data_IF_998815280751
#
_entry.id   IF_998815280751
#
_cell.length_a   1.000
_cell.length_b   1.000
_cell.length_c   1.000
_cell.angle_alpha   90.00
_cell.angle_beta   90.00
_cell.angle_gamma   90.00
#
_symmetry.space_group_name_H-M   'P 1'
#
loop_
_entity.id
_entity.type
_entity.pdbx_description
1 polymer ?
#
# COMPACT_ATOMS: atom_id res chain seq x y z
N UNK A 1 -17.38 -22.66 44.20
CA UNK A 1 -16.67 -21.49 43.50
C UNK A 1 -17.39 -20.31 43.65
N UNK A 2 -17.99 -19.66 43.66
CA UNK A 2 -18.90 -18.51 43.62
C UNK A 2 -17.67 -18.09 42.69
N UNK A 3 -18.15 -17.83 41.54
CA UNK A 3 -17.75 -16.75 40.23
C UNK A 3 -18.29 -15.35 40.00
N UNK A 4 -18.24 -14.79 41.37
CA UNK A 4 -18.51 -13.35 41.26
C UNK A 4 -17.70 -12.80 40.71
N UNK A 5 -17.84 -11.81 39.43
CA UNK A 5 -17.04 -11.34 38.32
C UNK A 5 -17.09 -9.73 39.07
N UNK A 6 -17.22 -9.53 40.67
CA UNK A 6 -16.71 -8.25 41.34
C UNK A 6 -15.11 -7.49 40.80
N UNK A 7 -14.07 -8.63 40.55
CA UNK A 7 -12.88 -7.99 40.50
C UNK A 7 -12.78 -8.81 38.81
N UNK A 8 -11.96 -8.19 37.86
CA UNK A 8 -11.89 -8.54 36.65
C UNK A 8 -10.25 -7.89 36.72
N UNK A 9 -9.59 -8.83 35.53
CA UNK A 9 -8.41 -8.36 35.05
C UNK A 9 -8.77 -8.62 33.51
N UNK A 10 -8.01 -7.66 32.81
CA UNK A 10 -8.12 -7.77 31.25
C UNK A 10 -6.53 -7.35 30.82
N UNK A 11 -7.08 -8.38 29.67
CA UNK A 11 -5.62 -8.30 28.61
C UNK A 11 -6.03 -8.01 27.37
N UNK A 12 -4.97 -7.52 26.22
CA UNK A 12 -5.22 -7.67 24.90
C UNK A 12 -5.08 -8.84 24.86
N UNK A 13 -6.38 -9.12 23.69
CA UNK A 13 -6.15 -10.76 23.14
C UNK A 13 -5.45 -10.31 21.51
N UNK A 14 -5.50 -11.10 20.81
CA UNK A 14 -5.58 -11.12 19.26
C UNK A 14 -7.25 -11.74 18.78
N UNK A 15 -8.33 -11.33 17.54
CA UNK A 15 -8.86 -12.23 17.25
C UNK A 15 -8.22 -13.43 16.90
N UNK A 16 -9.56 -14.68 16.91
CA UNK A 16 -8.86 -15.72 15.96
C UNK A 16 -8.65 -15.09 14.38
N UNK A 17 -7.81 -16.23 13.80
CA UNK A 17 -7.27 -15.38 12.39
C UNK A 17 -8.40 -15.56 11.46
N UNK A 18 -8.93 -16.49 11.27
CA UNK A 18 -10.97 -16.55 10.38
C UNK A 18 -10.85 -14.99 10.39
N UNK A 19 -11.61 -14.46 11.20
CA UNK A 19 -11.59 -13.41 11.38
C UNK A 19 -11.13 -12.03 10.77
N UNK A 20 -9.35 -11.82 10.91
CA UNK A 20 -8.92 -11.29 10.16
C UNK A 20 -8.41 -11.35 8.45
N UNK A 21 -9.14 -12.94 8.34
CA UNK A 21 -9.06 -13.50 6.96
C UNK A 21 -9.94 -13.27 6.47
N UNK A 22 -11.48 -13.14 7.27
CA UNK A 22 -12.73 -12.46 6.70
C UNK A 22 -12.64 -10.93 6.38
N UNK A 23 -12.18 -9.80 7.18
CA UNK A 23 -11.60 -8.95 7.35
C UNK A 23 -10.68 -8.28 5.81
N UNK A 24 -9.87 -9.11 5.85
CA UNK A 24 -8.90 -8.82 4.69
C UNK A 24 -9.36 -9.63 3.06
N UNK A 25 -10.09 -10.09 3.01
CA UNK A 25 -11.44 -10.85 1.88
C UNK A 25 -12.16 -9.51 1.71
N UNK A 26 -13.31 -9.05 2.23
CA UNK A 26 -13.76 -7.74 2.55
C UNK A 26 -13.25 -6.74 1.77
N UNK A 27 -11.78 -6.23 2.11
CA UNK A 27 -10.88 -5.60 1.43
C UNK A 27 -10.47 -5.70 0.33
N UNK A 28 -10.15 -7.18 0.06
CA UNK A 28 -9.56 -7.69 -1.75
C UNK A 28 -10.84 -7.52 -2.52
N UNK A 29 -12.02 -7.72 -2.30
CA UNK A 29 -13.09 -7.69 -3.04
C UNK A 29 -13.69 -6.04 -3.78
N UNK A 30 -13.00 -5.24 -2.38
CA UNK A 30 -13.14 -3.44 -2.48
C UNK A 30 -11.91 -3.17 -2.64
N UNK A 31 -11.03 -3.77 -3.60
CA UNK A 31 -9.36 -3.17 -3.31
C UNK A 31 -9.66 -1.94 -4.53
N UNK A 32 -8.96 -0.78 -4.34
CA UNK A 32 -8.87 0.06 -5.18
C UNK A 32 -7.97 0.11 -6.32
N UNK A 33 -8.53 0.32 -7.91
CA UNK A 33 -7.39 0.45 -8.80
C UNK A 33 -6.40 1.23 -8.93
N UNK A 34 -5.67 1.74 -9.13
CA UNK A 34 -4.75 3.19 -9.29
C UNK A 34 -3.33 2.91 -9.97
N UNK A 35 -3.24 3.88 -10.40
CA UNK A 35 -1.89 4.57 -11.31
C UNK A 35 -0.85 5.22 -10.50
N UNK A 36 0.42 5.34 -11.52
CA UNK A 36 1.80 5.96 -11.08
C UNK A 36 1.53 7.08 -11.39
N UNK A 37 1.09 8.22 -10.42
CA UNK A 37 0.74 9.49 -10.97
C UNK A 37 3.18 9.90 -11.20
N UNK A 38 3.52 9.62 -12.75
CA UNK A 38 4.79 10.34 -13.24
C UNK A 38 4.52 11.89 -13.05
N UNK A 39 4.70 12.68 -11.98
CA UNK A 39 4.68 13.87 -11.81
C UNK A 39 5.99 14.03 -11.41
N UNK A 40 7.17 14.07 -12.63
CA UNK A 40 8.61 14.53 -12.71
C UNK A 40 8.54 15.67 -12.51
N UNK A 41 9.88 16.02 -11.13
CA UNK A 41 9.72 17.53 -10.99
C UNK A 41 10.15 18.21 -12.40
N UNK A 42 9.36 18.99 -12.85
CA UNK A 42 9.97 19.92 -13.56
C UNK A 42 10.59 20.73 -12.89
N UNK A 43 11.86 21.28 -12.61
CA UNK A 43 12.38 21.63 -12.24
C UNK A 43 13.24 22.84 -13.38
N UNK A 44 11.94 23.80 -13.80
CA UNK A 44 11.67 24.73 -14.32
C UNK A 44 12.62 25.37 -13.91
N UNK A 45 14.03 25.53 -13.75
CA UNK A 45 15.36 26.44 -14.13
C UNK A 45 15.66 27.80 -15.11
N UNK A 46 14.62 28.45 -14.26
CA UNK A 46 14.42 30.09 -15.14
C UNK A 46 14.99 31.46 -14.11
N UNK A 47 15.78 31.76 -14.55
CA UNK A 47 16.37 33.09 -13.70
C UNK A 47 17.58 32.70 -12.34
N UNK A 48 18.93 33.67 -12.68
CA UNK A 48 19.01 34.26 -13.08
C UNK A 48 19.90 35.45 -12.41
N UNK A 49 21.65 35.48 -12.46
CA UNK A 49 22.56 36.74 -12.12
C UNK A 49 21.86 37.21 -10.97
N UNK A 50 23.25 37.24 -10.10
CA UNK A 50 23.93 38.67 -9.79
C UNK A 50 25.25 38.14 -8.77
N UNK A 51 26.32 38.37 -9.16
CA UNK A 51 27.71 38.82 -9.16
C UNK A 51 28.14 38.86 -7.78
N UNK A 52 29.33 38.57 -7.72
CA UNK A 52 30.59 39.31 -6.66
C UNK A 52 30.50 38.90 -5.28
N UNK A 53 31.58 38.02 -5.23
CA UNK A 53 32.67 37.73 -3.48
C UNK A 53 32.83 39.47 -3.24
N UNK A 54 32.66 39.59 -1.95
CA UNK A 54 34.31 39.88 -1.26
C UNK A 54 33.94 39.31 0.22
N UNK A 55 35.08 38.94 0.65
CA UNK A 55 36.36 39.32 1.61
C UNK A 55 37.18 38.31 1.87
N UNK A 56 38.24 39.02 2.29
CA UNK A 56 39.90 38.88 2.81
C UNK A 56 39.46 38.12 4.20
N UNK A 57 41.07 37.22 4.40
CA UNK A 57 41.21 36.34 5.61
C UNK A 57 40.74 36.55 6.89
N UNK A 58 40.77 35.93 7.73
CA UNK A 58 41.42 35.75 9.07
C UNK A 58 40.97 34.90 9.58
N UNK A 59 42.49 34.09 9.69
CA UNK A 59 43.31 33.76 11.29
C UNK A 59 42.57 33.20 12.64
N UNK A 60 42.74 31.68 12.24
CA UNK A 60 43.47 30.85 13.90
C UNK A 60 42.20 30.92 14.60
N UNK A 61 41.19 30.01 14.51
CA UNK A 61 40.10 29.88 15.85
C UNK A 61 40.00 28.04 16.30
N UNK A 62 40.43 27.88 17.32
CA UNK A 62 40.97 26.63 17.57
C UNK A 62 39.65 25.86 18.04
N UNK A 63 39.47 24.53 17.41
CA UNK A 63 38.42 23.90 17.11
C UNK A 63 37.60 23.33 18.45
N UNK A 64 36.88 23.77 18.75
CA UNK A 64 35.08 24.04 19.88
C UNK A 64 34.47 22.59 19.15
N UNK A 65 34.51 21.62 19.52
CA UNK A 65 33.58 20.33 19.07
C UNK A 65 32.00 20.79 20.18
N UNK A 66 31.87 21.75 19.71
CA UNK A 66 30.27 22.63 19.75
C UNK A 66 29.06 20.55 19.40
N UNK A 67 28.47 19.76 20.45
CA UNK A 67 27.77 18.86 19.94
C UNK A 67 26.57 19.68 19.94
N UNK A 68 25.70 20.96 20.05
CA UNK A 68 24.79 21.34 19.91
C UNK A 68 24.73 21.71 18.44
N UNK A 69 24.90 21.57 17.66
CA UNK A 69 24.36 21.98 16.41
C UNK A 69 22.69 21.32 15.94
N UNK A 70 22.11 22.34 17.13
CA UNK A 70 20.48 22.17 16.38
C UNK A 70 20.43 21.53 14.45
N UNK A 71 20.83 20.44 14.92
CA UNK A 71 20.46 19.22 13.33
C UNK A 71 18.74 19.45 13.59
N UNK A 72 18.03 20.48 13.25
CA UNK A 72 17.03 20.77 11.93
C UNK A 72 17.06 19.36 11.36
N UNK A 73 16.30 18.49 11.59
CA UNK A 73 15.81 17.41 11.10
C UNK A 73 14.99 17.53 10.51
N UNK A 74 15.46 18.63 9.06
CA UNK A 74 14.47 17.93 7.91
C UNK A 74 14.19 17.20 7.57
N UNK A 75 13.90 16.41 7.94
CA UNK A 75 13.16 14.60 7.37
C UNK A 75 13.21 14.79 5.95
N UNK A 76 14.14 14.90 5.16
CA UNK A 76 13.86 14.50 3.55
C UNK A 76 12.37 14.59 3.25
N UNK A 77 12.04 15.11 2.78
CA UNK A 77 10.29 14.64 2.72
C UNK A 77 10.22 13.80 1.22
N UNK A 78 9.90 13.08 1.34
CA UNK A 78 9.75 11.36 0.54
C UNK A 78 10.14 12.12 -0.67
N UNK A 79 11.10 12.22 -1.70
CA UNK A 79 11.69 12.98 -2.80
C UNK A 79 11.44 11.74 -3.77
N UNK A 80 10.71 10.20 -3.09
CA UNK A 80 9.70 9.63 -3.99
C UNK A 80 8.54 9.33 -3.73
N UNK A 81 7.85 10.32 -3.27
CA UNK A 81 6.62 9.73 -3.05
C UNK A 81 5.66 9.57 -4.14
N UNK A 82 5.91 8.05 -4.75
CA UNK A 82 5.09 7.52 -5.84
C UNK A 82 3.75 7.86 -4.86
N UNK A 83 2.86 8.77 -5.59
CA UNK A 83 1.86 9.13 -5.09
C UNK A 83 0.53 8.09 -6.24
N UNK A 84 0.09 7.16 -5.72
CA UNK A 84 -0.40 6.40 -6.14
C UNK A 84 -2.01 7.30 -6.04
N UNK A 85 -2.55 7.27 -7.55
CA UNK A 85 -3.98 8.07 -7.93
C UNK A 85 -4.93 7.05 -8.08
N UNK A 86 -6.01 7.36 -7.56
CA UNK A 86 -7.39 6.16 -8.21
C UNK A 86 -7.43 6.47 -9.95
N UNK A 87 -7.16 5.56 -10.44
CA UNK A 87 -7.78 5.10 -12.01
C UNK A 87 -8.66 5.87 -12.44
N UNK A 88 -9.72 5.92 -11.71
CA UNK A 88 -10.99 6.68 -12.41
C UNK A 88 -11.01 7.84 -10.98
N UNK A 89 -11.10 8.90 -11.33
CA UNK A 89 -11.05 10.05 -10.36
C UNK A 89 -12.50 10.18 -9.52
N UNK A 90 -12.88 9.36 -9.66
CA UNK A 90 -15.20 9.56 -9.18
C UNK A 90 -14.49 8.50 -8.16
N UNK A 91 -13.75 7.46 -7.71
CA UNK A 91 -13.65 6.70 -7.16
C UNK A 91 -12.69 7.66 -6.07
N UNK A 92 -13.49 6.98 -4.53
CA UNK A 92 -12.68 7.60 -3.23
C UNK A 92 -10.92 7.06 -3.31
N UNK A 93 -10.07 8.02 -2.92
CA UNK A 93 -8.98 7.86 -2.78
C UNK A 93 -8.81 6.72 -1.53
N UNK A 94 -7.83 5.94 -2.08
CA UNK A 94 -7.47 4.68 -0.62
C UNK A 94 -7.36 5.17 0.55
N UNK A 95 -7.40 4.40 1.50
CA UNK A 95 -7.01 4.68 2.87
C UNK A 95 -5.98 3.48 3.21
N UNK A 96 -5.00 4.05 4.33
CA UNK A 96 -4.25 3.50 4.91
C UNK A 96 -4.32 1.58 4.94
N UNK A 97 -5.41 1.40 5.39
CA UNK A 97 -6.06 -0.02 5.71
C UNK A 97 -6.55 -0.68 4.25
N UNK A 98 -6.61 0.24 3.51
CA UNK A 98 -7.54 -0.63 2.20
C UNK A 98 -6.32 -1.39 1.15
N UNK A 99 -6.69 -1.77 0.38
CA UNK A 99 -5.99 -2.84 -0.43
C UNK A 99 -6.13 -2.32 -2.14
N UNK A 100 -4.83 -2.22 -2.26
CA UNK A 100 -4.94 -1.55 -3.95
C UNK A 100 -4.02 -2.27 -4.85
N UNK A 101 -4.57 -2.60 -6.33
CA UNK A 101 -3.97 -2.77 -7.32
C UNK A 101 -3.74 -1.66 -8.31
N UNK A 102 -2.87 -2.65 -9.08
CA UNK A 102 -2.33 -1.39 -10.35
C UNK A 102 -2.35 -1.96 -11.60
N UNK A 103 -2.19 -3.26 -11.63
CA UNK A 103 -2.59 -4.70 -13.06
C UNK A 103 -4.07 -5.13 -12.84
N UNK A 104 -4.41 -5.53 -13.58
CA UNK A 104 -5.44 -6.07 -13.91
C UNK A 104 -5.02 -7.87 -13.69
N UNK A 105 -5.67 -8.58 -13.21
CA UNK A 105 -6.02 -9.58 -13.12
C UNK A 105 -5.88 -10.52 -13.89
N UNK A 106 -5.42 -11.78 -14.44
CA UNK A 106 -5.18 -12.16 -15.77
C UNK A 106 -6.19 -13.51 -15.36
N UNK A 107 -6.96 -14.37 -16.28
CA UNK A 107 -8.01 -15.16 -16.64
C UNK A 107 -7.50 -16.42 -16.02
N UNK A 108 -7.87 -16.83 -14.93
CA UNK A 108 -7.94 -18.33 -14.52
C UNK A 108 -8.47 -19.27 -14.58
N UNK A 109 -9.21 -19.47 -15.74
CA UNK A 109 -9.97 -20.40 -15.91
C UNK A 109 -9.14 -21.16 -16.85
N UNK A 110 -8.04 -20.50 -17.78
CA UNK A 110 -7.45 -22.03 -18.55
C UNK A 110 -6.36 -21.71 -18.00
N UNK A 111 -5.13 -23.00 -18.11
CA UNK A 111 -4.18 -23.69 -17.40
C UNK A 111 -3.09 -22.52 -18.27
N UNK A 112 -2.51 -21.76 -17.69
CA UNK A 112 -1.11 -20.93 -18.16
C UNK A 112 0.00 -21.10 -17.25
N UNK A 113 1.06 -22.14 -17.82
CA UNK A 113 1.95 -22.32 -17.17
C UNK A 113 3.08 -21.36 -16.89
N UNK A 114 3.53 -20.14 -17.87
CA UNK A 114 3.92 -18.97 -17.36
C UNK A 114 3.57 -17.96 -16.36
N UNK A 115 2.54 -18.13 -16.38
CA UNK A 115 2.04 -17.43 -15.33
C UNK A 115 1.40 -18.02 -13.81
N UNK A 116 2.52 -19.41 -13.91
CA UNK A 116 1.52 -20.35 -12.61
C UNK A 116 0.38 -20.94 -12.45
N UNK A 117 -0.63 -20.61 -13.64
CA UNK A 117 -2.61 -20.71 -13.56
C UNK A 117 -2.42 -22.06 -13.99
N UNK A 118 -2.86 -22.95 -13.29
CA UNK A 118 -3.50 -24.22 -13.02
C UNK A 118 -4.50 -24.41 -13.79
N UNK A 119 -5.47 -23.19 -13.78
CA UNK A 119 -6.67 -23.72 -14.82
C UNK A 119 -7.75 -24.01 -13.61
N UNK A 120 -8.92 -23.91 -14.09
CA UNK A 120 -10.07 -24.68 -13.03
C UNK A 120 -10.30 -25.73 -13.38
N UNK A 121 -9.86 -26.64 -14.27
CA UNK A 121 -10.25 -27.84 -14.59
C UNK A 121 -10.56 -28.96 -13.59
N UNK A 122 -11.19 -29.45 -13.39
CA UNK A 122 -11.04 -30.96 -12.35
C UNK A 122 -11.08 -30.45 -10.79
N UNK A 123 -12.14 -29.22 -10.92
CA UNK A 123 -12.46 -28.36 -9.46
C UNK A 123 -13.56 -28.81 -9.12
N UNK A 124 -14.10 -29.19 -7.87
CA UNK A 124 -15.41 -29.31 -7.30
C UNK A 124 -15.57 -27.92 -7.34
N UNK A 125 -17.25 -27.70 -8.04
CA UNK A 125 -17.96 -26.89 -7.26
C UNK A 125 -19.37 -26.92 -6.99
N UNK A 126 -20.14 -26.26 -6.59
CA UNK A 126 -21.40 -26.05 -6.02
C UNK A 126 -22.33 -25.52 -6.72
N UNK A 127 -23.49 -26.73 -7.56
CA UNK A 127 -24.01 -25.98 -8.30
C UNK A 127 -25.49 -25.13 -7.66
N UNK A 128 -25.31 -25.12 -6.44
CA UNK A 128 -26.57 -24.41 -5.93
C UNK A 128 -26.48 -22.54 -5.25
N UNK A 129 -25.03 -23.00 -5.86
CA UNK A 129 -24.76 -21.04 -5.70
C UNK A 129 -24.29 -20.63 -6.92
N UNK A 130 -24.87 -19.38 -6.79
CA UNK A 130 -24.32 -18.24 -7.66
C UNK A 130 -22.85 -17.69 -7.89
N UNK A 131 -22.52 -18.01 -6.53
CA UNK A 131 -21.41 -17.15 -6.19
C UNK A 131 -20.00 -17.78 -6.86
N UNK A 132 -18.69 -17.38 -6.75
CA UNK A 132 -17.44 -18.12 -6.97
C UNK A 132 -17.31 -19.14 -6.83
N UNK A 133 -17.43 -19.88 -6.09
CA UNK A 133 -17.68 -21.48 -5.79
C UNK A 133 -18.73 -22.43 -6.66
N UNK A 134 -20.24 -21.18 -7.50
CA UNK A 134 -20.60 -21.81 -8.26
C UNK A 134 -20.06 -22.65 -9.53
N UNK A 135 -21.36 -23.59 -10.64
CA UNK A 135 -20.45 -24.24 -11.38
C UNK A 135 -20.55 -23.20 -12.57
N UNK A 136 -21.36 -22.42 -12.70
CA UNK A 136 -21.39 -21.36 -13.81
C UNK A 136 -20.21 -20.45 -13.51
N UNK A 137 -19.35 -20.12 -12.51
CA UNK A 137 -18.26 -19.41 -12.69
C UNK A 137 -17.28 -20.10 -12.29
N UNK A 138 -16.89 -20.96 -11.71
CA UNK A 138 -15.77 -21.70 -11.20
C UNK A 138 -15.30 -23.29 -12.63
N UNK A 139 -16.44 -23.53 -13.30
CA UNK A 139 -16.65 -23.90 -14.84
C UNK A 139 -16.32 -23.63 -15.82
N UNK A 140 -16.41 -21.91 -15.65
CA UNK A 140 -16.24 -20.83 -16.47
C UNK A 140 -17.17 -21.19 -17.79
N UNK A 141 -18.29 -21.40 -17.41
CA UNK A 141 -19.47 -22.10 -18.41
C UNK A 141 -18.95 -23.20 -19.03
N UNK A 142 -18.04 -24.17 -18.67
CA UNK A 142 -17.82 -25.06 -19.47
C UNK A 142 -18.85 -26.31 -18.24
N UNK A 143 -19.10 -27.21 -18.91
CA UNK A 143 -20.00 -28.56 -18.48
C UNK A 143 -19.62 -29.51 -19.08
#
# INVERSE_FOLDING_TARGET
MSGSCTVKTCWMRLPPFRVIGDLLKDRFDGASHVTASNTGHNRNTNKAHSNRLPKNPKVNSIMSNSIHAKRENKRKLHKYSFQLKPFNPDHKPPGSKDLVYYEMSPGFCEKNPKLGIQGTHGRQCNDTSMGVDGCDIMCCGRG
#
